data_IF_299788770842
#
_entry.id   IF_299788770842
#
_cell.length_a   1.000
_cell.length_b   1.000
_cell.length_c   1.000
_cell.angle_alpha   90.00
_cell.angle_beta   90.00
_cell.angle_gamma   90.00
#
_symmetry.space_group_name_H-M   'P 1'
#
loop_
_entity.id
_entity.type
_entity.pdbx_description
1 polymer ?
#
# COMPACT_ATOMS: atom_id res chain seq x y z
N UNK A 1 -7.19 3.09 -26.82
CA UNK A 1 -6.75 1.93 -27.36
C UNK A 1 -5.38 1.43 -26.83
N UNK A 2 -4.89 2.25 -26.31
CA UNK A 2 -3.98 1.46 -25.15
C UNK A 2 -4.15 0.83 -24.30
N UNK A 3 -5.03 1.26 -23.34
CA UNK A 3 -6.08 0.75 -22.28
C UNK A 3 -6.43 -0.89 -22.63
N UNK A 4 -7.07 -0.40 -23.60
CA UNK A 4 -8.01 -1.85 -24.11
C UNK A 4 -7.24 -2.95 -24.69
N UNK A 5 -6.35 -2.60 -25.31
CA UNK A 5 -4.92 -3.58 -25.95
C UNK A 5 -4.38 -4.50 -24.39
N UNK A 6 -3.67 -3.59 -23.57
CA UNK A 6 -2.98 -3.61 -22.00
C UNK A 6 -3.91 -4.82 -21.54
N UNK A 7 -5.49 -4.49 -21.28
CA UNK A 7 -6.36 -5.68 -20.87
C UNK A 7 -6.40 -6.45 -21.60
N UNK A 8 -6.98 -6.57 -22.59
CA UNK A 8 -7.00 -7.95 -23.63
C UNK A 8 -5.50 -8.31 -23.68
N UNK A 9 -4.45 -8.65 -23.61
CA UNK A 9 -3.27 -8.80 -22.75
C UNK A 9 -3.09 -9.54 -21.90
N UNK A 10 -3.36 -8.97 -20.44
CA UNK A 10 -3.63 -9.60 -19.53
C UNK A 10 -4.23 -10.26 -19.00
N UNK A 11 -5.23 -10.09 -19.49
CA UNK A 11 -6.19 -11.33 -19.55
C UNK A 11 -6.32 -12.19 -20.32
N UNK A 12 -5.87 -12.15 -21.54
CA UNK A 12 -5.35 -13.55 -22.38
C UNK A 12 -3.89 -14.12 -21.47
N UNK A 13 -3.52 -13.34 -20.78
CA UNK A 13 -1.88 -14.33 -19.70
C UNK A 13 -3.09 -14.86 -18.46
N UNK A 14 -4.52 -14.54 -17.60
CA UNK A 14 -4.57 -14.90 -17.31
C UNK A 14 -5.72 -15.50 -17.05
N UNK A 15 -6.06 -15.69 -18.49
CA UNK A 15 -6.92 -17.06 -18.59
C UNK A 15 -6.83 -18.47 -18.73
N UNK A 16 -5.31 -18.37 -18.79
CA UNK A 16 -4.55 -19.66 -18.53
C UNK A 16 -4.57 -20.52 -17.29
N UNK A 17 -5.21 -21.28 -16.97
CA UNK A 17 -5.37 -21.80 -15.49
C UNK A 17 -3.90 -21.86 -14.71
N UNK A 18 -2.87 -21.89 -15.09
CA UNK A 18 -1.56 -22.09 -14.10
C UNK A 18 -1.26 -20.54 -13.94
N UNK A 19 -1.45 -19.58 -14.65
CA UNK A 19 -0.64 -18.49 -15.00
C UNK A 19 -1.15 -17.73 -13.22
N UNK A 20 -2.26 -17.37 -12.56
CA UNK A 20 -1.73 -16.93 -11.39
C UNK A 20 -1.12 -17.88 -10.30
N UNK A 21 -0.92 -18.59 -10.12
CA UNK A 21 0.03 -19.34 -9.77
C UNK A 21 1.49 -19.18 -9.79
N UNK A 22 1.86 -19.36 -11.25
CA UNK A 22 2.70 -19.15 -12.00
C UNK A 22 3.62 -17.88 -11.81
N UNK A 23 2.24 -16.54 -11.82
CA UNK A 23 3.24 -15.10 -11.36
C UNK A 23 3.25 -15.22 -9.97
N UNK A 24 2.69 -15.76 -8.92
CA UNK A 24 2.61 -15.88 -7.59
C UNK A 24 3.91 -16.18 -7.35
N UNK A 25 4.03 -17.72 -7.85
CA UNK A 25 5.41 -18.81 -6.90
C UNK A 25 6.40 -18.80 -7.69
N UNK A 26 6.67 -18.23 -9.37
CA UNK A 26 7.62 -18.09 -9.89
C UNK A 26 8.64 -17.75 -8.95
N UNK A 27 9.90 -19.22 -9.28
CA UNK A 27 11.21 -18.92 -8.84
C UNK A 27 11.82 -17.44 -9.19
N UNK A 28 11.24 -17.53 -10.34
CA UNK A 28 12.53 -16.48 -11.77
C UNK A 28 12.20 -15.32 -12.06
N UNK A 29 11.47 -14.31 -10.69
CA UNK A 29 11.61 -12.99 -10.81
C UNK A 29 13.31 -12.41 -10.90
N UNK A 30 14.32 -13.36 -10.28
CA UNK A 30 15.41 -13.23 -9.67
C UNK A 30 16.03 -11.68 -9.10
N UNK A 31 15.21 -11.48 -8.45
CA UNK A 31 15.24 -10.08 -7.88
C UNK A 31 14.87 -8.84 -7.92
N UNK A 32 13.90 -9.37 -9.34
CA UNK A 32 12.94 -8.02 -10.55
C UNK A 32 11.69 -8.03 -9.77
N UNK A 33 10.98 -7.17 -9.53
CA UNK A 33 9.47 -6.61 -9.46
C UNK A 33 8.68 -6.98 -10.78
N UNK A 34 7.69 -7.94 -11.12
CA UNK A 34 6.86 -7.78 -11.92
C UNK A 34 6.14 -6.50 -12.44
N UNK A 35 5.54 -6.13 -11.36
CA UNK A 35 4.74 -4.85 -11.22
C UNK A 35 5.23 -3.63 -10.67
N UNK A 36 6.16 -2.90 -11.61
CA UNK A 36 6.48 -1.87 -10.53
C UNK A 36 5.60 -0.98 -9.88
N UNK A 37 6.02 0.14 -8.82
CA UNK A 37 5.23 0.61 -7.98
C UNK A 37 4.49 1.92 -8.86
N UNK A 38 4.53 2.18 -9.81
CA UNK A 38 4.08 3.16 -11.24
C UNK A 38 2.88 2.54 -11.87
N UNK A 39 3.23 1.28 -12.36
CA UNK A 39 1.93 0.53 -13.01
C UNK A 39 1.29 -0.11 -11.44
N UNK A 40 1.61 -0.17 -10.33
CA UNK A 40 0.48 -0.80 -9.24
C UNK A 40 -0.05 0.40 -8.91
N UNK A 41 0.19 1.72 -8.89
CA UNK A 41 -0.79 3.25 -8.63
C UNK A 41 -1.61 3.32 -9.55
N UNK A 42 -1.44 3.05 -10.83
CA UNK A 42 -2.02 3.33 -12.18
C UNK A 42 -3.10 2.10 -12.45
N UNK A 43 -2.86 1.26 -11.44
CA UNK A 43 -3.84 -0.43 -11.67
C UNK A 43 -4.69 0.28 -10.56
N UNK A 44 -4.71 0.98 -9.19
CA UNK A 44 -4.95 1.09 -8.57
C UNK A 44 -6.07 2.09 -8.81
N UNK A 45 -5.96 3.04 -9.62
CA UNK A 45 -6.47 4.29 -10.34
C UNK A 45 -7.95 3.85 -10.98
N UNK A 46 -7.14 2.97 -11.56
CA UNK A 46 -7.98 2.39 -13.18
C UNK A 46 -8.99 1.52 -12.03
N UNK A 47 -8.92 0.45 -11.01
CA UNK A 47 -9.69 0.24 -10.74
C UNK A 47 -10.82 0.40 -9.60
N UNK A 48 -10.21 1.37 -9.14
CA UNK A 48 -11.61 2.19 -8.37
C UNK A 48 -11.44 3.67 -8.77
N UNK A 49 -11.94 4.19 -9.72
CA UNK A 49 -12.13 5.59 -10.36
C UNK A 49 -13.43 6.55 -9.51
N UNK A 50 -12.91 7.60 -9.77
CA UNK A 50 -14.09 8.33 -9.43
C UNK A 50 -15.23 8.52 -9.96
N UNK A 51 -15.17 7.73 -11.57
CA UNK A 51 -16.72 7.83 -12.03
C UNK A 51 -16.05 6.60 -12.70
N UNK A 52 -16.93 5.38 -13.05
CA UNK A 52 -16.80 4.03 -13.43
C UNK A 52 -17.42 4.03 -14.98
N UNK A 53 -16.21 3.38 -15.69
CA UNK A 53 -16.38 3.12 -16.90
C UNK A 53 -16.85 1.80 -17.48
N UNK A 54 -16.89 1.42 -18.16
CA UNK A 54 -16.90 0.22 -19.01
C UNK A 54 -16.15 -0.78 -18.80
N UNK A 55 -14.27 -0.22 -18.88
CA UNK A 55 -13.48 -0.56 -18.42
C UNK A 55 -13.41 -1.27 -17.29
N UNK A 56 -13.67 -0.41 -16.30
CA UNK A 56 -13.69 -0.66 -15.03
C UNK A 56 -13.82 -2.22 -14.54
N UNK A 57 -14.86 -2.76 -14.59
CA UNK A 57 -15.25 -3.70 -14.84
C UNK A 57 -14.13 -4.93 -15.18
N UNK A 58 -13.48 -4.35 -16.27
CA UNK A 58 -12.39 -5.56 -16.59
C UNK A 58 -11.08 -4.90 -15.59
N UNK A 59 -10.76 -4.09 -15.04
CA UNK A 59 -9.68 -3.77 -14.19
C UNK A 59 -10.37 -4.63 -13.01
N UNK A 60 -11.80 -4.34 -12.51
CA UNK A 60 -11.98 -5.02 -11.35
C UNK A 60 -11.87 -6.44 -11.12
N UNK A 61 -12.13 -7.51 -12.70
CA UNK A 61 -11.78 -8.52 -12.33
C UNK A 61 -10.26 -9.03 -12.44
N UNK A 62 -9.37 -8.18 -13.03
CA UNK A 62 -7.96 -8.61 -12.89
C UNK A 62 -7.17 -8.61 -11.62
N UNK A 63 -7.70 -7.17 -10.92
CA UNK A 63 -6.97 -6.67 -9.76
C UNK A 63 -6.55 -7.75 -8.63
N UNK A 64 -7.47 -8.34 -8.12
CA UNK A 64 -7.32 -9.51 -7.62
C UNK A 64 -5.53 -10.34 -7.99
N UNK A 65 -5.66 -10.73 -8.62
CA UNK A 65 -4.31 -11.42 -8.84
C UNK A 65 -3.64 -10.24 -9.04
N UNK A 66 -3.39 -9.53 -9.71
CA UNK A 66 -2.19 -8.59 -9.97
C UNK A 66 -1.81 -7.97 -8.54
N UNK A 67 -3.16 -7.75 -7.58
CA UNK A 67 -2.13 -7.33 -6.17
C UNK A 67 -1.12 -8.20 -5.87
N UNK A 68 -2.01 -9.49 -5.61
CA UNK A 68 -1.13 -11.07 -5.18
C UNK A 68 0.29 -11.02 -5.72
N UNK A 69 0.25 -10.72 -6.77
CA UNK A 69 1.36 -10.98 -7.75
C UNK A 69 2.18 -9.81 -7.09
N UNK A 70 1.64 -8.26 -7.39
CA UNK A 70 2.41 -7.36 -6.84
C UNK A 70 3.28 -7.50 -4.84
N UNK A 71 2.33 -8.16 -4.14
CA UNK A 71 3.06 -8.37 -3.03
C UNK A 71 3.60 -9.51 -2.33
N UNK A 72 3.54 -10.60 -3.37
CA UNK A 72 4.03 -12.11 -3.79
C UNK A 72 5.89 -11.95 -3.05
N UNK A 73 6.09 -12.16 -2.22
CA UNK A 73 7.40 -12.88 -1.93
C UNK A 73 8.45 -11.58 -2.32
N UNK A 74 8.21 -10.42 -2.10
CA UNK A 74 8.86 -9.46 -2.41
C UNK A 74 10.26 -9.14 -1.44
N UNK A 75 11.47 -9.16 -2.01
CA UNK A 75 12.41 -8.32 -1.03
C UNK A 75 12.02 -6.82 -0.16
N UNK A 76 12.57 -7.04 1.39
CA UNK A 76 12.25 -5.91 2.17
C UNK A 76 12.20 -4.13 1.12
N UNK A 77 12.80 -4.27 0.47
CA UNK A 77 12.81 -3.25 0.09
C UNK A 77 11.89 -2.97 -1.41
N UNK A 78 11.61 -3.71 -1.67
CA UNK A 78 10.18 -3.59 -2.09
C UNK A 78 9.06 -3.58 -1.38
N UNK A 79 8.87 -3.90 -0.59
CA UNK A 79 7.98 -3.97 0.09
C UNK A 79 7.60 -2.57 1.19
N UNK A 80 8.86 -1.90 1.17
CA UNK A 80 9.01 -0.49 1.51
C UNK A 80 8.54 0.19 0.32
N UNK A 81 8.94 0.28 -0.61
CA UNK A 81 8.40 1.27 -1.84
C UNK A 81 6.82 0.82 -1.86
N UNK A 82 6.45 0.02 -2.47
CA UNK A 82 4.79 -0.23 -1.74
C UNK A 82 4.23 0.24 -1.12
N UNK A 83 4.83 -0.08 0.23
CA UNK A 83 4.12 0.77 1.13
C UNK A 83 4.08 2.27 1.25
N UNK A 84 5.28 2.56 0.70
CA UNK A 84 5.06 4.32 0.39
C UNK A 84 4.72 4.44 -0.22
N UNK A 85 4.39 4.05 -1.18
CA UNK A 85 2.94 3.90 -1.73
C UNK A 85 1.99 3.87 -2.02
N UNK A 86 1.76 3.54 -1.12
CA UNK A 86 0.65 3.02 -0.73
C UNK A 86 0.07 4.27 0.82
N UNK A 87 1.22 4.54 1.86
CA UNK A 87 1.11 5.31 2.58
C UNK A 87 0.96 6.39 1.53
N UNK A 88 1.32 7.05 0.85
CA UNK A 88 1.26 8.46 -0.29
C UNK A 88 -0.40 8.23 -0.67
N UNK A 89 -0.85 7.49 -1.52
CA UNK A 89 -2.10 7.49 -1.59
C UNK A 89 -3.23 7.76 -0.71
N UNK A 90 -3.29 7.05 0.63
CA UNK A 90 -3.94 6.72 1.77
C UNK A 90 -4.29 8.36 2.20
N UNK A 91 -3.04 9.23 2.12
CA UNK A 91 -3.28 10.67 2.71
C UNK A 91 -3.79 11.08 1.39
N UNK A 92 -4.18 11.02 0.21
CA UNK A 92 -5.41 11.82 -0.72
C UNK A 92 -6.34 11.75 -0.06
N UNK A 93 -7.30 10.77 1.27
CA UNK A 93 -8.34 10.89 1.77
C UNK A 93 -9.33 9.80 1.69
N UNK A 94 -10.03 9.55 2.43
CA UNK A 94 -11.24 8.63 2.54
C UNK A 94 -12.24 8.93 1.97
N UNK A 95 -12.38 9.56 1.03
CA UNK A 95 -13.59 9.73 -0.24
C UNK A 95 -13.18 9.45 -0.76
N UNK A 96 -12.10 9.08 -1.48
CA UNK A 96 -11.82 8.23 -2.59
C UNK A 96 -11.49 6.71 -2.33
N UNK A 97 -11.88 6.00 -3.10
CA UNK A 97 -11.73 4.50 -3.28
C UNK A 97 -10.43 3.93 -3.41
N UNK A 98 -9.83 4.15 -4.15
CA UNK A 98 -8.47 4.10 -4.21
C UNK A 98 -7.21 4.44 -3.11
N UNK A 99 -7.37 5.91 -2.51
CA UNK A 99 -6.82 5.27 -1.43
C UNK A 99 -7.04 5.34 0.09
N UNK A 100 -8.62 4.51 -0.22
CA UNK A 100 -9.29 3.28 1.16
C UNK A 100 -8.53 1.87 0.81
N UNK A 101 -8.25 1.57 -0.52
CA UNK A 101 -7.80 0.35 -0.87
C UNK A 101 -5.93 0.02 -0.79
N UNK A 102 -5.58 1.55 -0.98
CA UNK A 102 -3.89 1.94 -0.46
C UNK A 102 -3.80 1.74 0.79
N UNK A 103 -5.07 2.27 1.56
CA UNK A 103 -4.77 2.50 3.16
C UNK A 103 -4.66 0.83 3.75
N UNK A 104 -5.80 -0.33 3.16
CA UNK A 104 -5.95 -1.29 3.41
C UNK A 104 -3.86 -2.11 3.04
N UNK A 105 -4.09 -1.82 2.25
CA UNK A 105 -2.86 -2.11 1.69
C UNK A 105 -1.52 -2.47 2.61
N UNK A 106 -1.41 -0.99 2.90
CA UNK A 106 -0.65 -0.21 3.53
C UNK A 106 -0.50 -0.98 5.49
N UNK A 107 -1.97 -1.35 5.40
CA UNK A 107 -1.84 -2.27 6.80
C UNK A 107 -1.22 -3.33 6.91
N UNK A 108 -1.84 -3.99 5.65
CA UNK A 108 -1.44 -5.21 6.03
C UNK A 108 -0.15 -5.22 5.95
N UNK A 109 0.57 -4.37 4.83
CA UNK A 109 1.86 -5.25 4.77
C UNK A 109 2.84 -4.49 6.47
N UNK A 110 2.33 -3.22 6.84
CA UNK A 110 2.69 -3.75 8.62
C UNK A 110 2.25 -5.09 8.97
N UNK A 111 1.44 -5.27 9.19
CA UNK A 111 0.50 -6.42 10.05
C UNK A 111 1.01 -7.92 9.47
N UNK A 112 1.07 -8.24 8.21
CA UNK A 112 1.26 -9.50 7.48
C UNK A 112 3.35 -9.88 7.81
N UNK A 113 3.84 -8.56 7.53
CA UNK A 113 5.34 -9.21 8.04
C UNK A 113 5.62 -7.93 9.41
N UNK A 114 5.47 -8.14 10.31
CA UNK A 114 5.16 -7.82 12.15
C UNK A 114 6.55 -8.25 12.63
N UNK A 115 6.50 -9.65 11.95
CA UNK A 115 7.94 -10.58 12.97
C UNK A 115 9.49 -9.79 11.83
N UNK A 116 9.28 -9.31 10.98
CA UNK A 116 10.45 -8.45 10.48
C UNK A 116 10.93 -7.13 10.84
N UNK A 117 9.96 -6.17 11.18
CA UNK A 117 9.87 -4.53 11.65
C UNK A 117 10.36 -4.14 10.29
N UNK A 118 10.75 -4.63 9.45
CA UNK A 118 11.50 -3.64 8.25
C UNK A 118 10.23 -2.67 7.65
N UNK A 119 8.96 -2.77 7.86
CA UNK A 119 8.29 -1.55 7.17
C UNK A 119 8.01 -1.12 8.44
N UNK A 120 7.82 -1.47 9.75
CA UNK A 120 7.49 -0.69 10.65
C UNK A 120 8.63 0.74 10.73
N UNK A 121 10.18 -0.19 10.87
CA UNK A 121 11.54 1.16 10.96
C UNK A 121 11.24 1.77 9.93
N UNK A 122 10.87 1.34 8.80
CA UNK A 122 10.39 2.32 7.51
C UNK A 122 9.68 3.41 7.49
N UNK A 123 8.33 2.86 8.03
CA UNK A 123 7.46 3.84 8.67
C UNK A 123 7.91 4.48 9.39
N UNK A 124 8.14 4.27 10.38
CA UNK A 124 8.97 5.33 11.42
C UNK A 124 9.96 6.63 10.55
N UNK A 125 10.46 6.62 9.44
CA UNK A 125 11.10 7.29 8.68
C UNK A 125 10.32 7.78 7.88
N UNK A 126 9.18 7.91 7.63
CA UNK A 126 8.24 8.20 6.84
C UNK A 126 7.56 9.18 7.80
N UNK A 127 7.23 9.12 9.01
CA UNK A 127 6.36 9.82 10.20
C UNK A 127 6.62 11.09 9.82
N UNK A 128 7.55 11.79 9.96
CA UNK A 128 8.17 13.10 9.38
C UNK A 128 7.82 13.47 8.57
N UNK A 129 7.67 12.89 7.42
CA UNK A 129 7.81 13.18 5.69
C UNK A 129 6.37 13.59 5.16
N UNK A 130 5.37 12.62 5.36
CA UNK A 130 4.28 12.45 5.28
C UNK A 130 3.41 12.08 6.97
N UNK A 131 3.04 13.41 7.08
CA UNK A 131 2.76 13.05 8.68
C UNK A 131 0.88 13.72 8.37
N UNK A 132 0.17 13.83 7.43
CA UNK A 132 -0.84 13.59 6.71
C UNK A 132 -1.24 12.52 6.75
N UNK A 133 -0.84 11.54 5.97
CA UNK A 133 -1.38 10.32 5.32
C UNK A 133 -0.34 9.65 6.93
N UNK A 134 0.53 9.42 7.47
CA UNK A 134 0.70 8.86 8.42
C UNK A 134 -0.24 8.40 9.47
N UNK A 135 -1.07 9.95 10.07
CA UNK A 135 -2.12 10.79 10.88
C UNK A 135 -3.51 9.21 10.25
N UNK A 136 -3.45 9.43 9.19
CA UNK A 136 -4.59 8.83 8.58
C UNK A 136 -4.07 6.86 8.68
N UNK A 137 -3.30 6.59 8.37
CA UNK A 137 -3.01 5.44 8.97
C UNK A 137 -3.05 4.64 10.43
N UNK A 138 -2.47 5.81 11.62
CA UNK A 138 -2.70 5.58 12.42
C UNK A 138 -4.24 5.87 12.61
N UNK A 139 -5.01 6.07 12.29
CA UNK A 139 -6.55 6.69 12.91
C UNK A 139 -7.09 4.87 11.91
N UNK A 140 -6.87 4.14 10.82
CA UNK A 140 -7.09 2.88 10.39
C UNK A 140 -6.96 2.41 11.24
N UNK A 141 -5.90 2.12 11.92
CA UNK A 141 -4.70 0.67 12.78
C UNK A 141 -5.58 0.97 13.87
N UNK A 142 -6.07 2.09 14.63
CA UNK A 142 -6.98 2.17 16.15
C UNK A 142 -8.46 1.89 15.64
N UNK A 143 -8.87 1.82 14.82
CA UNK A 143 -10.12 1.09 13.66
C UNK A 143 -10.23 -0.33 14.12
N UNK A 144 -9.03 -0.64 13.26
CA UNK A 144 -9.25 -2.33 13.59
C UNK A 144 -8.33 -2.69 14.85
N UNK A 145 -8.00 -2.07 15.76
CA UNK A 145 -7.39 -2.45 16.97
C UNK A 145 -7.21 -3.42 17.79
N UNK A 146 -8.95 -4.65 17.51
CA UNK A 146 -9.14 -5.55 18.12
C UNK A 146 -8.75 -6.69 17.49
N UNK A 147 -8.77 -6.52 16.06
CA UNK A 147 -8.06 -7.52 14.80
C UNK A 147 -6.47 -7.50 15.28
N UNK A 148 -5.88 -6.94 15.39
CA UNK A 148 -4.16 -6.43 15.71
C UNK A 148 -3.20 -7.40 16.42
N UNK A 149 -2.41 -8.31 15.55
CA UNK A 149 -1.76 -8.91 16.55
C UNK A 149 -1.09 -8.45 17.51
N UNK A 150 -0.56 -8.82 18.78
CA UNK A 150 -0.10 -8.03 20.02
C UNK A 150 1.57 -7.44 19.69
N UNK A 151 2.35 -7.93 18.40
CA UNK A 151 3.09 -7.25 18.05
C UNK A 151 2.86 -6.15 17.45
N UNK A 152 2.01 -5.82 16.54
CA UNK A 152 0.94 -4.73 15.54
C UNK A 152 0.91 -3.70 16.45
N UNK A 153 -0.16 -3.94 17.77
CA UNK A 153 -0.77 -3.18 18.86
C UNK A 153 0.51 -2.83 19.52
N UNK A 154 1.71 -2.73 19.91
CA UNK A 154 3.28 -2.52 20.50
C UNK A 154 3.64 -1.32 19.70
N UNK A 155 3.79 -1.75 18.19
CA UNK A 155 4.38 -1.56 17.22
C UNK A 155 3.63 0.14 16.74
N UNK A 156 2.02 -0.11 16.62
CA UNK A 156 0.96 1.23 16.66
C UNK A 156 1.16 2.52 17.90
N UNK A 157 1.14 1.60 19.06
CA UNK A 157 1.03 2.77 20.25
C UNK A 157 2.79 3.60 20.06
N UNK A 158 3.75 2.85 19.69
CA UNK A 158 5.11 3.47 19.44
C UNK A 158 5.37 4.60 18.42
N UNK A 159 4.45 4.04 17.12
CA UNK A 159 4.37 5.22 16.64
C UNK A 159 3.36 6.61 16.57
N UNK A 160 2.18 5.94 17.86
CA UNK A 160 1.57 7.33 18.01
C UNK A 160 2.36 8.00 18.48
N UNK A 161 2.97 7.54 19.61
CA UNK A 161 3.99 8.65 20.40
C UNK A 161 4.84 9.28 19.55
N UNK A 162 5.73 8.66 18.48
CA UNK A 162 6.71 9.42 17.90
C UNK A 162 5.86 10.30 16.45
N UNK A 163 4.68 9.91 16.77
CA UNK A 163 3.49 10.70 15.20
C UNK A 163 3.84 12.37 16.21
N UNK A 164 3.19 12.10 17.88
CA UNK A 164 2.56 13.04 19.13
C UNK A 164 4.09 14.17 19.15
N UNK A 165 5.26 13.42 19.32
CA UNK A 165 6.20 13.96 19.74
C UNK A 165 6.67 14.67 17.97
N UNK A 166 6.85 14.20 17.03
CA UNK A 166 6.82 15.14 16.13
C UNK A 166 5.89 16.37 15.28
N UNK A 167 5.15 16.31 15.76
CA UNK A 167 3.73 17.24 15.96
C UNK A 167 4.17 18.66 16.73
N UNK A 168 4.73 17.99 18.48
CA UNK A 168 4.50 18.82 18.99
C UNK A 168 5.97 19.60 18.63
N UNK A 169 7.49 19.21 18.35
CA UNK A 169 8.44 19.70 17.86
C UNK A 169 8.19 20.55 16.79
N UNK A 170 7.46 20.01 15.67
CA UNK A 170 7.03 20.98 14.63
C UNK A 170 6.40 22.28 15.31
N UNK A 171 5.65 22.57 16.24
CA UNK A 171 4.91 23.49 16.72
C UNK A 171 5.51 24.43 17.66
N UNK A 172 6.63 24.01 18.53
CA UNK A 172 7.59 24.55 19.32
C UNK A 172 8.24 25.43 18.53
N UNK A 173 8.87 24.82 17.23
CA UNK A 173 9.69 25.68 16.27
C UNK A 173 9.47 26.98 15.61
N UNK A 174 7.88 26.49 15.29
CA UNK A 174 7.32 27.55 14.99
C UNK A 174 7.00 28.86 15.95
N UNK A 175 7.08 28.97 17.35
CA UNK A 175 6.78 29.60 17.82
C UNK A 175 8.30 30.22 18.97
N UNK A 176 9.00 29.34 18.30
CA UNK A 176 10.56 30.36 18.77
C UNK A 176 10.88 31.49 17.92
N UNK A 177 10.13 32.00 16.29
CA UNK A 177 10.81 32.29 15.83
C UNK A 177 10.16 33.77 15.39
N UNK A 178 9.00 34.24 16.41
CA UNK A 178 8.38 35.51 16.79
C UNK A 178 9.11 36.56 17.91
#
# INVERSE_FOLDING_TARGET
>A
MARHLILCFVETILAKPDAPTILTDAPAWRGKRLIPPPSFEMLLRLTFPSARLEATARFEAIYPVLKKVTLARAPDFHIREIFTLCLRLAGEGISNESAKEATDIAISLLTDNADHDACWKHWDRLLGKMPKASAALVVNLVKKWDHLSPSSRKATEQSIQKLLICSLGSAGVAYSKN
#
